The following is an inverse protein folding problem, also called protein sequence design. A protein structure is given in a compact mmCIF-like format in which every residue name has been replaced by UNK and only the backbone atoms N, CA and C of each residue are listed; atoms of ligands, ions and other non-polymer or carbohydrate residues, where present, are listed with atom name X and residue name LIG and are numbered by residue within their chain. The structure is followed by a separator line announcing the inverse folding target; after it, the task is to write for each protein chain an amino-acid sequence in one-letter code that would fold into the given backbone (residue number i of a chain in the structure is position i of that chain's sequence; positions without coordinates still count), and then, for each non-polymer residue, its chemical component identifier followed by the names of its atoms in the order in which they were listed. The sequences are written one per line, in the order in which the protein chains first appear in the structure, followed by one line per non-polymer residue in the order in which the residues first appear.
data_IF_225532768903
#
_entry.id   IF_225532768903
#
_cell.length_a   1.000
_cell.length_b   1.000
_cell.length_c   1.000
_cell.angle_alpha   90.00
_cell.angle_beta   90.00
_cell.angle_gamma   90.00
#
_symmetry.space_group_name_H-M   'P 1'
#
loop_
_entity.id
_entity.type
_entity.pdbx_description
1 polymer ?
#
# COMPACT_ATOMS: atom_id res chain seq x y z
N UNK A 1 24.98 8.77 11.80
CA UNK A 1 23.08 8.78 12.00
C UNK A 1 22.53 6.72 11.94
N UNK A 2 21.52 6.84 12.83
CA UNK A 2 21.41 5.91 12.36
C UNK A 2 20.52 5.82 11.15
N UNK A 3 20.04 4.68 10.80
CA UNK A 3 18.85 4.26 9.77
C UNK A 3 17.60 4.57 10.32
N UNK A 4 16.72 5.28 9.13
CA UNK A 4 15.32 5.45 9.31
C UNK A 4 14.95 4.24 8.80
N UNK A 5 13.54 4.10 9.13
CA UNK A 5 12.47 2.99 9.30
C UNK A 5 11.63 3.02 7.94
N UNK A 6 11.99 2.08 7.40
CA UNK A 6 10.77 1.75 5.62
C UNK A 6 9.32 1.19 6.40
N UNK A 7 8.04 2.21 6.47
CA UNK A 7 6.60 1.62 6.88
C UNK A 7 6.05 1.47 5.68
N UNK A 8 5.55 0.04 5.32
CA UNK A 8 4.57 0.00 4.60
C UNK A 8 3.06 0.44 4.89
N UNK A 9 2.28 0.80 4.30
CA UNK A 9 0.98 0.87 4.47
C UNK A 9 0.13 0.18 3.77
N UNK A 10 -0.67 -0.54 3.96
CA UNK A 10 -1.39 -1.57 2.53
C UNK A 10 -3.14 -1.89 3.26
N UNK A 11 -3.64 -2.29 2.70
CA UNK A 11 -4.94 -2.69 2.30
C UNK A 11 -6.28 -2.35 1.66
N UNK A 12 -7.16 -2.63 1.44
CA UNK A 12 -8.01 -2.49 0.34
C UNK A 12 -8.44 -1.01 -0.51
N UNK A 13 -8.83 -0.65 -1.27
CA UNK A 13 -9.59 0.35 -1.89
C UNK A 13 -10.34 1.38 -0.81
N UNK A 14 -10.08 2.54 -0.60
CA UNK A 14 -10.82 3.48 0.57
C UNK A 14 -10.56 2.81 2.03
N UNK A 15 -9.57 1.99 2.11
CA UNK A 15 -9.27 1.89 3.48
C UNK A 15 -8.31 2.95 4.26
N UNK A 16 -8.74 3.91 3.74
CA UNK A 16 -7.42 5.05 4.77
C UNK A 16 -5.89 5.19 4.33
N UNK A 17 -5.74 4.21 3.72
CA UNK A 17 -3.92 4.28 3.48
C UNK A 17 -3.35 5.79 3.00
N UNK A 18 -3.94 6.29 1.94
CA UNK A 18 -3.51 7.86 1.63
C UNK A 18 -3.55 8.62 2.46
N UNK A 19 -4.86 9.10 3.28
CA UNK A 19 -5.31 9.70 4.49
C UNK A 19 -4.11 9.43 5.79
N UNK A 20 -4.10 7.89 6.03
CA UNK A 20 -2.92 8.01 7.13
C UNK A 20 -1.44 8.23 6.34
N UNK A 21 -0.96 7.84 5.04
CA UNK A 21 -0.11 8.74 4.98
C UNK A 21 0.56 10.08 4.99
N UNK A 22 -0.81 11.02 4.28
CA UNK A 22 -0.89 12.22 3.86
C UNK A 22 -0.78 13.07 5.69
N UNK A 23 -1.24 11.97 6.74
CA UNK A 23 -0.96 12.85 8.04
C UNK A 23 0.53 12.74 8.44
N UNK A 24 1.27 11.13 7.99
CA UNK A 24 2.39 11.07 8.20
C UNK A 24 3.82 12.29 8.11
N UNK A 25 3.12 13.26 7.07
CA UNK A 25 3.68 14.32 6.34
C UNK A 25 4.16 15.30 8.04
N UNK A 26 3.39 15.35 8.62
CA UNK A 26 3.30 15.75 9.81
C UNK A 26 3.88 15.87 11.16
N UNK A 27 4.64 14.83 10.66
CA UNK A 27 5.75 13.98 11.69
C UNK A 27 6.96 14.58 11.55
N UNK A 28 8.06 15.02 12.42
CA UNK A 28 9.14 15.12 12.18
C UNK A 28 9.95 13.39 11.46
N UNK A 29 11.12 13.99 10.54
CA UNK A 29 11.74 13.23 10.13
C UNK A 29 10.96 12.19 9.16
N UNK A 30 9.77 12.36 8.83
CA UNK A 30 9.01 11.26 7.87
C UNK A 30 8.93 11.93 6.66
N UNK A 31 8.99 10.89 5.80
CA UNK A 31 9.11 10.95 4.18
C UNK A 31 7.95 9.85 3.95
N UNK A 32 6.98 10.80 2.66
CA UNK A 32 5.89 9.87 2.18
C UNK A 32 6.33 9.66 0.82
N UNK A 33 6.17 8.29 0.21
CA UNK A 33 6.17 8.16 -1.09
C UNK A 33 4.80 7.52 -1.56
N UNK A 34 4.40 7.99 -2.36
CA UNK A 34 2.90 8.14 -3.06
C UNK A 34 2.70 6.39 -3.51
N UNK A 35 1.86 6.51 -3.73
CA UNK A 35 1.13 4.81 -4.41
C UNK A 35 1.99 5.02 -5.98
N UNK A 36 1.69 3.52 -6.91
CA UNK A 36 2.48 3.54 -8.27
C UNK A 36 2.27 4.81 -9.24
N UNK A 37 0.17 5.00 -8.96
CA UNK A 37 -0.49 5.75 -9.95
C UNK A 37 0.23 7.20 -9.84
N UNK A 38 0.30 7.34 -8.85
CA UNK A 38 0.96 9.20 -8.54
C UNK A 38 2.37 9.18 -8.98
N UNK A 39 2.92 8.55 -8.06
CA UNK A 39 4.25 7.87 -8.40
C UNK A 39 4.69 7.88 -9.86
N UNK A 40 3.82 7.37 -10.57
CA UNK A 40 4.36 6.89 -12.05
C UNK A 40 2.63 7.57 -13.00
N UNK A 41 2.40 9.39 -13.02
CA UNK A 41 1.29 9.42 -13.76
C UNK A 41 1.34 8.61 -15.26
N UNK A 42 2.30 8.45 -15.99
CA UNK A 42 1.75 7.81 -17.39
C UNK A 42 1.72 6.35 -17.03
N UNK A 43 0.94 5.98 -16.11
CA UNK A 43 0.77 3.97 -16.25
C UNK A 43 0.05 3.59 -16.81
N UNK A 44 -0.05 2.72 -17.47
CA UNK A 44 -1.05 2.03 -18.00
C UNK A 44 -2.43 1.91 -17.73
N UNK A 45 -3.36 1.67 -19.34
CA UNK A 45 -4.98 1.66 -18.35
C UNK A 45 -5.11 0.02 -18.51
N UNK A 46 -6.38 0.23 -17.60
CA UNK A 46 -7.06 -1.15 -17.23
C UNK A 46 -6.58 -1.98 -18.40
N UNK A 47 -6.63 -3.46 -17.71
CA UNK A 47 -6.66 -4.94 -18.52
C UNK A 47 -7.49 -4.44 -19.40
N UNK A 48 -7.55 -5.39 -20.68
CA UNK A 48 -8.62 -5.59 -21.44
C UNK A 48 -8.16 -7.15 -21.92
N UNK A 49 -6.83 -7.99 -21.82
CA UNK A 49 -6.66 -9.27 -22.05
C UNK A 49 -5.70 -9.87 -20.79
N UNK A 50 -5.59 -10.89 -21.16
CA UNK A 50 -4.50 -11.65 -20.12
C UNK A 50 -2.77 -11.29 -20.29
N UNK A 51 -2.70 -11.01 -21.53
CA UNK A 51 -1.02 -10.42 -21.51
C UNK A 51 -1.20 -8.97 -21.56
N UNK A 52 -1.99 -8.55 -21.47
CA UNK A 52 -1.92 -6.61 -20.81
C UNK A 52 -2.32 -6.99 -19.46
N UNK A 53 -2.92 -7.52 -19.03
CA UNK A 53 -2.60 -7.80 -17.44
C UNK A 53 -1.30 -8.29 -16.89
N UNK A 54 -0.88 -9.23 -17.37
CA UNK A 54 1.04 -9.74 -17.08
C UNK A 54 1.58 -8.27 -17.52
N UNK A 55 1.59 -7.99 -18.90
CA UNK A 55 1.99 -6.92 -18.96
C UNK A 55 2.43 -5.69 -17.83
N UNK A 56 1.03 -5.40 -17.35
CA UNK A 56 0.68 -4.18 -16.32
C UNK A 56 1.09 -4.33 -15.06
N UNK A 57 1.06 -5.73 -14.58
CA UNK A 57 1.69 -6.19 -13.63
C UNK A 57 3.09 -6.11 -14.00
N UNK A 58 4.16 -6.21 -14.69
CA UNK A 58 5.42 -5.82 -14.95
C UNK A 58 5.81 -4.77 -15.09
N UNK A 59 5.05 -4.25 -15.43
CA UNK A 59 5.30 -2.65 -15.23
C UNK A 59 5.29 -1.40 -14.01
N UNK A 60 4.07 -2.10 -13.19
CA UNK A 60 3.93 -1.40 -11.88
C UNK A 60 5.20 -2.19 -10.72
N UNK A 61 5.43 -3.66 -10.97
CA UNK A 61 6.43 -4.07 -10.33
C UNK A 61 8.56 -3.10 -10.70
N UNK A 62 8.05 -2.91 -12.04
CA UNK A 62 9.04 -1.92 -12.66
C UNK A 62 9.42 -0.58 -11.82
N UNK A 63 7.84 -0.08 -11.46
CA UNK A 63 7.95 1.31 -10.43
C UNK A 63 7.77 0.97 -8.96
N UNK A 64 7.74 0.10 -8.38
CA UNK A 64 8.13 -0.22 -7.41
C UNK A 64 9.49 -0.33 -6.85
N UNK A 65 9.94 -1.08 -7.72
CA UNK A 65 11.48 -1.31 -7.90
C UNK A 65 12.14 0.25 -7.58
N UNK A 66 12.11 1.35 -8.53
CA UNK A 66 12.18 2.58 -8.47
C UNK A 66 12.20 3.24 -6.93
N UNK A 67 10.49 2.86 -6.59
CA UNK A 67 10.54 3.97 -5.60
C UNK A 67 10.82 2.97 -3.88
N UNK A 68 11.21 1.72 -4.03
CA UNK A 68 11.61 0.91 -2.84
C UNK A 68 13.41 1.25 -3.03
N UNK A 69 14.03 1.66 -4.02
CA UNK A 69 15.19 2.07 -4.16
C UNK A 69 15.60 3.51 -3.65
N UNK A 70 14.41 4.49 -3.24
CA UNK A 70 14.07 5.72 -3.52
C UNK A 70 14.32 5.77 -1.43
N UNK A 71 13.35 4.94 -1.24
CA UNK A 71 12.75 4.48 -0.02
C UNK A 71 14.38 4.30 0.74
N UNK A 72 15.11 3.09 0.29
CA UNK A 72 16.35 2.73 0.93
C UNK A 72 17.36 3.77 0.92
N UNK A 73 17.25 4.97 0.16
CA UNK A 73 18.18 5.61 -0.13
C UNK A 73 17.79 6.61 1.15
N UNK A 74 16.81 7.44 1.31
CA UNK A 74 16.48 8.00 2.24
C UNK A 74 16.38 7.46 3.48
N UNK A 75 16.08 6.22 3.86
CA UNK A 75 16.45 5.23 5.24
C UNK A 75 17.61 5.54 5.48
N UNK A 76 18.62 5.38 4.69
CA UNK A 76 20.21 5.26 5.11
C UNK A 76 20.35 6.83 5.16
N UNK A 77 20.08 7.96 4.43
CA UNK A 77 19.91 9.25 5.31
C UNK A 77 19.57 9.62 6.35
N UNK A 78 18.73 8.92 6.96
CA UNK A 78 17.99 8.47 8.44
C UNK A 78 16.87 9.24 8.50
N UNK A 79 15.77 9.21 7.37
CA UNK A 79 14.62 9.51 7.15
C UNK A 79 14.00 8.23 7.54
N UNK A 80 12.47 8.48 8.29
CA UNK A 80 11.44 7.63 8.43
C UNK A 80 11.13 7.72 7.39
N UNK A 81 10.93 6.22 6.36
CA UNK A 81 9.97 6.61 5.04
C UNK A 81 8.78 5.78 5.26
N UNK A 82 7.80 6.52 4.85
CA UNK A 82 6.27 5.52 4.74
C UNK A 82 5.54 5.62 3.14
N UNK A 83 5.77 4.55 2.85
CA UNK A 83 5.40 4.05 1.23
C UNK A 83 3.78 3.73 1.86
N UNK A 84 2.85 4.37 0.44
CA UNK A 84 1.59 3.71 0.24
C UNK A 84 1.18 3.37 -0.69
N UNK A 85 1.28 1.90 -0.10
CA UNK A 85 1.10 0.75 -1.05
C UNK A 85 2.58 -0.18 -0.99
N UNK A 86 2.55 -1.32 -1.54
CA UNK A 86 3.98 -1.68 -2.23
C UNK A 86 3.94 -2.81 -2.99
N UNK A 87 4.84 -3.40 -3.27
CA UNK A 87 4.28 -4.64 -4.55
C UNK A 87 3.25 -5.58 -4.27
N UNK A 88 3.22 -5.76 -2.45
CA UNK A 88 2.32 -6.77 -2.41
C UNK A 88 0.64 -6.30 -2.58
N UNK A 89 0.79 -5.24 -2.92
CA UNK A 89 -0.77 -4.63 -3.66
C UNK A 89 -1.13 -5.08 -4.81
N UNK A 90 0.00 -5.45 -5.54
CA UNK A 90 0.17 -6.06 -7.21
C UNK A 90 -0.77 -7.34 -7.29
N UNK A 91 0.11 -8.45 -6.24
CA UNK A 91 -0.45 -9.75 -5.90
C UNK A 91 -1.90 -9.54 -5.45
N UNK A 92 -2.46 -8.56 -4.52
CA UNK A 92 -3.62 -8.59 -3.82
C UNK A 92 -4.41 -8.24 -4.91
N UNK A 93 -4.21 -7.53 -5.35
CA UNK A 93 -5.54 -7.16 -7.31
C UNK A 93 -5.11 -8.48 -7.86
N UNK A 94 -3.99 -9.01 -8.48
CA UNK A 94 -4.18 -10.49 -9.36
C UNK A 94 -4.96 -11.02 -8.29
N UNK A 95 -4.57 -11.60 -7.11
CA UNK A 95 -5.75 -12.58 -6.19
C UNK A 95 -6.98 -12.27 -6.46
N UNK A 96 -7.38 -11.14 -5.71
CA UNK A 96 -8.30 -10.61 -6.47
C UNK A 96 -9.65 -10.42 -7.77
N UNK A 97 -8.74 -10.64 -8.54
CA UNK A 97 -8.90 -10.66 -9.81
C UNK A 97 -9.56 -12.13 -10.61
N UNK A 98 -8.35 -12.86 -10.04
CA UNK A 98 -8.58 -14.61 -10.60
C UNK A 98 -9.82 -15.05 -9.69
N UNK A 99 -10.09 -14.27 -8.23
CA UNK A 99 -11.42 -14.96 -7.49
C UNK A 99 -12.68 -14.63 -8.09
N UNK A 100 -12.35 -13.68 -8.86
CA UNK A 100 -13.46 -12.84 -9.40
C UNK A 100 -13.65 -13.81 -10.77
N UNK A 101 -13.20 -14.59 -11.52
CA UNK A 101 -12.96 -15.53 -12.46
C UNK A 101 -12.48 -14.40 -13.75
N UNK A 102 -11.83 -13.68 -13.45
CA UNK A 102 -11.39 -12.20 -14.49
C UNK A 102 -9.79 -12.69 -15.27
N UNK A 103 -8.77 -12.75 -14.90
CA UNK A 103 -7.92 -12.53 -15.57
C UNK A 103 -6.82 -13.79 -14.03
N UNK A 104 -6.48 -14.99 -14.41
CA UNK A 104 -5.54 -15.80 -13.75
C UNK A 104 -4.31 -15.81 -13.93
N UNK A 105 -3.71 -15.01 -12.98
CA UNK A 105 -2.60 -14.10 -13.31
C UNK A 105 -1.86 -14.07 -11.37
N UNK A 106 -2.65 -14.34 -10.70
CA UNK A 106 -2.43 -14.77 -9.41
C UNK A 106 -0.62 -15.77 -8.80
N UNK A 107 -0.72 -16.19 -9.70
CA UNK A 107 0.73 -17.54 -9.03
C UNK A 107 2.16 -16.57 -10.01
N UNK A 108 1.54 -16.11 -11.25
CA UNK A 108 2.38 -15.12 -11.82
C UNK A 108 2.62 -13.85 -11.14
N UNK A 109 2.05 -13.10 -10.58
CA UNK A 109 2.64 -12.21 -9.74
C UNK A 109 3.17 -12.65 -8.14
N UNK A 110 3.24 -13.39 -7.76
CA UNK A 110 3.11 -14.11 -6.59
C UNK A 110 4.54 -14.55 -6.66
N UNK A 111 4.79 -14.98 -7.90
CA UNK A 111 6.20 -15.33 -8.46
C UNK A 111 7.51 -14.55 -8.48
N UNK A 112 6.74 -13.38 -9.50
CA UNK A 112 7.33 -12.09 -9.60
C UNK A 112 7.70 -11.53 -8.39
N UNK A 113 6.99 -11.56 -7.52
CA UNK A 113 7.55 -10.55 -6.24
C UNK A 113 8.42 -11.30 -5.51
N UNK A 114 8.01 -12.66 -5.72
CA UNK A 114 9.76 -13.46 -4.62
C UNK A 114 10.86 -13.21 -5.04
N UNK A 115 10.62 -13.43 -6.72
CA UNK A 115 11.74 -12.96 -7.41
C UNK A 115 12.57 -11.85 -7.43
N UNK A 116 11.89 -10.90 -7.06
CA UNK A 116 12.82 -9.45 -6.87
C UNK A 116 12.95 -9.44 -5.73
N UNK A 117 12.59 -10.06 -4.56
CA UNK A 117 13.54 -9.65 -3.62
C UNK A 117 14.62 -10.91 -3.42
N UNK A 118 14.61 -12.13 -4.10
CA UNK A 118 16.02 -12.99 -4.56
C UNK A 118 16.77 -12.55 -5.06
N UNK A 119 16.45 -11.59 -6.09
CA UNK A 119 17.48 -10.58 -7.35
C UNK A 119 17.83 -9.33 -6.05
N UNK A 120 17.05 -9.17 -5.10
CA UNK A 120 17.96 -8.17 -4.40
C UNK A 120 16.91 -6.99 -4.98
N UNK A 121 16.70 -6.84 -5.83
CA UNK A 121 15.59 -5.53 -6.18
C UNK A 121 14.82 -4.93 -5.38
N UNK A 122 13.91 -6.00 -4.52
CA UNK A 122 13.27 -5.31 -3.72
C UNK A 122 13.77 -5.56 -2.40
N UNK A 123 13.72 -4.94 -1.03
CA UNK A 123 13.77 -5.03 -0.02
C UNK A 123 13.15 -5.26 1.05
N UNK A 124 12.76 -5.95 2.01
CA UNK A 124 11.73 -6.19 2.94
C UNK A 124 11.85 -4.56 3.85
N UNK A 125 10.79 -4.12 3.92
CA UNK A 125 10.41 -2.90 4.85
C UNK A 125 10.43 -3.22 6.06
N UNK A 126 10.81 -2.72 7.04
CA UNK A 126 10.85 -2.31 8.75
C UNK A 126 9.84 -3.02 9.40
N UNK A 127 8.43 -2.98 8.90
CA UNK A 127 6.88 -2.76 9.22
C UNK A 127 6.01 -2.85 8.20
N UNK A 128 5.22 -3.80 8.69
CA UNK A 128 3.75 -3.56 7.75
C UNK A 128 2.94 -3.11 8.65
N UNK A 129 1.72 -2.11 7.62
CA UNK A 129 0.88 -1.93 8.24
C UNK A 129 -0.86 -2.14 7.09
N UNK A 130 -1.33 -3.11 7.75
CA UNK A 130 -2.51 -3.44 6.99
C UNK A 130 -3.67 -3.08 7.20
N UNK A 131 -4.24 -2.00 6.60
CA UNK A 131 -5.34 -1.33 7.19
C UNK A 131 -6.42 -2.27 6.11
N UNK A 132 -7.72 -2.61 6.81
CA UNK A 132 -9.24 -3.40 7.06
C UNK A 132 -10.00 -2.16 6.83
N UNK A 133 -11.47 -2.59 6.17
CA UNK A 133 -12.52 -1.71 6.92
C UNK A 133 -13.38 -2.91 6.10
N UNK A 134 -14.86 -2.61 6.72
CA UNK A 134 -16.05 -3.18 5.91
C UNK A 134 -16.47 -2.03 4.66
N UNK A 135 -17.77 -3.25 4.17
CA UNK A 135 -18.72 -2.57 3.04
C UNK A 135 -19.19 -1.07 3.13
N UNK A 136 -19.75 -0.69 4.33
CA UNK A 136 -20.43 0.15 4.45
C UNK A 136 -19.46 1.55 4.44
N UNK A 137 -18.53 1.53 5.40
CA UNK A 137 -17.30 2.31 5.15
C UNK A 137 -16.32 2.80 4.09
N UNK A 138 -16.19 1.72 3.15
CA UNK A 138 -15.87 1.14 2.16
C UNK A 138 -17.03 2.58 1.37
N UNK A 139 -17.86 2.28 0.81
CA UNK A 139 -18.99 2.73 0.19
C UNK A 139 -19.37 4.41 0.59
N UNK A 140 -19.09 4.43 1.79
CA UNK A 140 -19.24 5.78 2.32
C UNK A 140 -18.19 6.65 2.00
N UNK A 141 -16.66 6.07 2.19
CA UNK A 141 -15.70 6.71 2.01
C UNK A 141 -15.78 7.09 -0.08
N UNK A 142 -16.20 6.30 -0.72
CA UNK A 142 -16.33 6.35 -2.36
C UNK A 142 -17.58 7.46 -2.36
N UNK A 143 -18.19 7.40 -1.87
CA UNK A 143 -19.42 8.50 -2.10
C UNK A 143 -18.93 10.24 -1.89
N UNK A 144 -17.96 10.09 -0.79
CA UNK A 144 -17.64 10.99 -0.39
C UNK A 144 -16.75 11.68 -0.89
N UNK A 145 -15.64 10.88 -1.76
CA UNK A 145 -14.45 10.91 -2.62
C UNK A 145 -14.65 12.20 -3.89
N UNK A 146 -14.01 13.37 -4.41
CA UNK A 146 -13.82 13.57 -5.12
C UNK A 146 -13.69 13.53 -6.55
N UNK A 147 -12.91 12.11 -6.76
CA UNK A 147 -12.76 11.13 -8.11
C UNK A 147 -13.12 9.75 -7.22
N UNK A 148 -14.75 9.46 -7.68
CA UNK A 148 -15.22 7.98 -7.34
C UNK A 148 -14.49 6.97 -8.13
N UNK A 149 -14.04 5.89 -7.39
CA UNK A 149 -13.86 4.91 -7.78
C UNK A 149 -15.25 3.82 -8.23
N UNK A 150 -14.85 2.71 -9.55
CA UNK A 150 -16.08 2.21 -10.35
C UNK A 150 -16.18 1.10 -9.05
N UNK A 151 -17.35 0.69 -9.47
CA UNK A 151 -18.02 -0.88 -8.66
C UNK A 151 -16.86 -2.26 -8.72
N UNK A 152 -16.18 -2.37 -10.06
CA UNK A 152 -14.94 -3.03 -10.24
C UNK A 152 -14.01 -2.77 -8.51
N UNK A 153 -13.63 -1.59 -8.37
CA UNK A 153 -12.53 -1.25 -7.14
C UNK A 153 -12.97 -1.48 -5.92
N UNK A 154 -14.82 -1.38 -5.54
CA UNK A 154 -15.54 -1.74 -4.55
C UNK A 154 -16.06 -2.42 -4.03
N UNK A 155 -16.52 -2.98 -5.14
CA UNK A 155 -17.20 -4.01 -5.05
C UNK A 155 -17.21 -5.01 -3.60
N UNK A 156 -17.85 -5.21 -2.87
CA UNK A 156 -17.94 -6.03 -1.83
C UNK A 156 -17.21 -7.53 -2.25
N UNK A 157 -17.46 -8.13 -3.10
CA UNK A 157 -16.48 -9.34 -3.51
C UNK A 157 -15.22 -8.99 -4.00
N UNK A 158 -14.58 -7.96 -4.73
CA UNK A 158 -13.38 -7.45 -5.06
C UNK A 158 -12.71 -7.20 -3.08
N UNK A 159 -13.37 -6.22 -2.89
CA UNK A 159 -12.76 -5.73 -1.27
C UNK A 159 -12.62 -7.05 -0.35
N UNK A 160 -13.91 -7.73 -0.07
CA UNK A 160 -13.39 -9.10 0.34
C UNK A 160 -12.28 -9.99 -0.05
N UNK A 161 -12.18 -10.26 -1.18
CA UNK A 161 -10.66 -10.62 -1.83
C UNK A 161 -9.66 -10.28 -1.49
N UNK A 162 -9.52 -9.41 -1.24
CA UNK A 162 -8.30 -8.49 -0.78
C UNK A 162 -8.32 -8.15 0.82
N UNK A 163 -9.05 -8.26 1.21
CA UNK A 163 -9.14 -8.48 2.74
C UNK A 163 -8.40 -9.85 3.30
N UNK A 164 -8.77 -10.63 2.75
CA UNK A 164 -8.46 -12.19 3.04
C UNK A 164 -7.06 -12.16 2.47
N UNK A 165 -6.40 -11.58 1.27
CA UNK A 165 -5.32 -12.06 0.59
C UNK A 165 -4.15 -11.04 2.03
N UNK A 166 -4.86 -10.00 2.64
CA UNK A 166 -3.79 -9.22 3.35
C UNK A 166 -4.02 -9.45 4.97
N UNK A 167 -5.19 -10.29 4.79
CA UNK A 167 -5.29 -11.09 6.11
C UNK A 167 -3.92 -12.60 6.28
N UNK A 168 -4.36 -13.14 5.14
CA UNK A 168 -3.64 -13.98 4.85
C UNK A 168 -1.93 -13.46 5.30
N UNK A 169 -0.93 -12.65 4.46
CA UNK A 169 -0.18 -12.16 4.23
C UNK A 169 0.17 -10.98 5.45
N UNK A 170 -0.40 -10.94 6.34
CA UNK A 170 -0.20 -10.75 7.61
C UNK A 170 -0.11 -10.92 8.98
N UNK A 171 -0.47 -13.01 8.71
CA UNK A 171 -0.01 -14.37 9.70
C UNK A 171 1.32 -14.59 9.52
N UNK A 172 1.36 -14.29 7.97
CA UNK A 172 3.17 -14.80 7.67
C UNK A 172 4.02 -13.78 7.31
N UNK A 173 4.03 -12.84 7.44
CA UNK A 173 4.79 -11.43 7.22
C UNK A 173 5.45 -10.81 8.55
N UNK A 174 6.61 -11.59 8.83
CA UNK A 174 6.92 -10.72 10.36
C UNK A 174 6.80 -9.08 10.60
N UNK A 175 6.79 -9.12 11.75
CA UNK A 175 6.75 -7.25 11.48
C UNK A 175 5.61 -6.78 11.31
N UNK A 176 3.94 -7.19 11.26
CA UNK A 176 3.56 -6.54 10.41
C UNK A 176 1.95 -6.50 11.69
N UNK A 177 0.97 -5.31 11.12
CA UNK A 177 0.21 -5.07 12.38
C UNK A 177 -1.52 -5.54 10.94
N UNK A 178 -2.30 -5.60 11.89
CA UNK A 178 -3.61 -5.15 11.08
C UNK A 178 -4.50 -4.24 12.02
N UNK A 179 -5.04 -3.14 11.54
CA UNK A 179 -5.82 -2.35 12.02
C UNK A 179 -7.07 -1.81 11.67
N UNK A 180 -8.35 -2.16 11.83
CA UNK A 180 -9.25 -1.69 11.44
C UNK A 180 -9.49 0.03 11.57
N UNK A 181 -10.00 0.55 10.31
CA UNK A 181 -10.32 1.69 10.05
C UNK A 181 -11.68 2.15 10.34
N UNK A 182 -12.93 1.19 10.45
CA UNK A 182 -14.31 1.08 10.46
C UNK A 182 -14.19 2.15 11.70
N UNK A 183 -15.43 3.38 11.57
CA UNK A 183 -15.57 4.52 12.56
C UNK A 183 -14.29 4.83 13.16
N UNK A 184 -13.30 4.92 13.16
CA UNK A 184 -12.14 5.49 13.58
C UNK A 184 -12.24 6.94 12.78
N UNK A 185 -11.18 8.11 13.56
CA UNK A 185 -10.76 9.55 13.46
C UNK A 185 -9.97 8.80 12.09
N UNK A 186 -9.47 9.85 11.25
CA UNK A 186 -8.89 10.37 9.75
C UNK A 186 -7.34 10.16 10.60
N UNK A 187 -6.65 10.61 11.26
CA UNK A 187 -5.32 10.79 11.85
C UNK A 187 -4.98 9.20 13.19
N UNK A 188 -6.08 8.35 13.38
CA UNK A 188 -6.58 7.01 14.29
C UNK A 188 -5.21 6.40 13.67
N UNK A 189 -4.34 6.12 12.86
CA UNK A 189 -3.96 5.19 12.21
C UNK A 189 -2.62 5.64 12.19
N UNK A 190 -2.24 7.14 11.71
CA UNK A 190 -0.99 7.93 11.50
C UNK A 190 -0.45 7.70 13.29
N UNK A 191 -1.21 8.38 14.45
CA UNK A 191 -0.90 7.86 15.56
C UNK A 191 -0.02 6.99 16.46
N UNK A 192 -0.81 5.54 15.43
CA UNK A 192 0.24 3.86 15.69
C UNK A 192 0.84 4.58 15.15
N UNK A 193 1.44 4.37 13.72
CA UNK A 193 2.32 4.54 12.74
C UNK A 193 3.59 5.45 14.03
N UNK A 194 3.26 6.86 14.21
CA UNK A 194 4.22 7.52 15.15
C UNK A 194 4.84 7.45 16.18
N UNK A 195 4.23 6.37 17.25
CA UNK A 195 4.00 5.43 18.14
C UNK A 195 5.16 4.38 17.95
N UNK A 196 5.31 3.78 16.96
CA UNK A 196 6.08 2.72 16.11
C UNK A 196 7.52 3.33 16.01
N UNK A 197 7.51 4.25 15.34
CA UNK A 197 8.58 5.44 14.95
C UNK A 197 9.23 6.02 15.94
N UNK A 198 8.70 6.51 17.23
CA UNK A 198 8.73 7.01 18.18
C UNK A 198 9.40 9.02 18.03
N UNK A 199 8.26 9.06 17.05
CA UNK A 199 8.30 10.46 16.42
C UNK A 199 7.36 11.20 16.72
N UNK A 200 7.52 12.83 16.62
CA UNK A 200 6.75 13.94 17.47
C UNK A 200 5.84 14.68 16.46
N UNK A 201 4.35 14.65 16.42
CA UNK A 201 3.68 15.65 15.26
C UNK A 201 4.54 17.26 15.46
N UNK A 202 4.62 17.74 14.19
CA UNK A 202 5.47 18.94 14.16
C UNK A 202 4.34 20.15 14.93
N UNK A 203 4.79 21.01 15.32
CA UNK A 203 3.62 21.81 15.62
C UNK A 203 3.76 23.16 14.45
N UNK A 204 2.81 24.02 14.69
CA UNK A 204 2.48 25.18 13.66
C UNK A 204 4.08 26.12 13.36
N UNK A 205 4.63 25.59 14.98
CA UNK A 205 6.01 26.35 14.81
C UNK A 205 6.90 26.22 14.09
N UNK A 206 6.62 24.90 13.83
CA UNK A 206 8.24 23.98 13.35
C UNK A 206 8.01 23.91 11.87
N UNK A 207 6.77 23.87 10.97
CA UNK A 207 6.33 24.57 9.80
C UNK A 207 7.01 26.15 9.24
#
# INVERSE_FOLDING_TARGET
MERGKIIVVEGPSNAGKTTTCQYMKKYENCVVIDECNVYEPNHPRPSQSLDHEIANQLFFFQVEMRRMRKATKLALEGKNVILDRCGLSIVAIAYAFERLGKYPTFQHALDQYFKLFEDGELLMPDEYVFLYTDDDNTRQRNSTRGKKLSEEWIGSSFTEFQNKFYEAAANVIPHSQRISTSGEEKNYVSRIIAQILNVQELTDRDL
#
